data_IF_895719585151
#
_entry.id   IF_895719585151
#
_cell.length_a   1.000
_cell.length_b   1.000
_cell.length_c   1.000
_cell.angle_alpha   90.00
_cell.angle_beta   90.00
_cell.angle_gamma   90.00
#
_symmetry.space_group_name_H-M   'P 1'
#
loop_
_entity.id
_entity.type
_entity.pdbx_description
1 polymer ?
#
# COMPACT_ATOMS: atom_id res chain seq x y z
N UNK A 1 38.12 -9.38 -4.98
CA UNK A 1 37.01 -8.95 -4.24
C UNK A 1 36.31 -9.89 -3.35
N UNK A 2 36.25 -9.80 -2.26
CA UNK A 2 35.43 -11.09 -1.35
C UNK A 2 33.86 -11.34 -1.61
N UNK A 3 33.63 -12.38 -1.26
CA UNK A 3 31.76 -12.60 -1.28
C UNK A 3 31.28 -11.69 0.26
N UNK A 4 31.54 -10.97 0.68
CA UNK A 4 30.97 -10.35 1.96
C UNK A 4 30.09 -9.23 1.52
N UNK A 5 30.53 -8.21 0.11
CA UNK A 5 29.59 -7.46 0.31
C UNK A 5 28.67 -7.58 -0.90
N UNK A 6 27.88 -8.27 -1.33
CA UNK A 6 26.86 -8.45 -2.19
C UNK A 6 25.60 -8.71 -1.27
N UNK A 7 25.84 -8.97 0.38
CA UNK A 7 24.50 -8.76 1.03
C UNK A 7 23.92 -7.49 1.78
N UNK A 8 24.79 -6.38 1.26
CA UNK A 8 24.62 -4.85 1.82
C UNK A 8 24.03 -4.19 0.79
N UNK A 9 22.90 -3.97 0.41
CA UNK A 9 21.99 -2.88 -0.72
C UNK A 9 22.01 -1.50 -0.19
N UNK A 10 21.71 -1.43 0.92
CA UNK A 10 21.54 -0.09 1.79
C UNK A 10 22.37 0.25 2.52
N UNK A 11 23.58 1.01 2.11
CA UNK A 11 25.02 0.78 2.18
C UNK A 11 25.23 2.65 2.54
N UNK A 12 24.42 3.85 1.88
CA UNK A 12 24.46 5.14 1.93
C UNK A 12 23.38 5.88 2.28
N UNK A 13 23.45 6.87 2.66
CA UNK A 13 21.89 7.73 2.76
C UNK A 13 21.39 7.91 1.58
N UNK A 14 21.78 8.09 0.53
CA UNK A 14 21.30 8.64 -0.50
C UNK A 14 20.30 7.27 -1.07
N UNK A 15 20.76 5.69 -0.77
CA UNK A 15 20.49 4.82 -0.94
C UNK A 15 19.22 4.43 -0.08
N UNK A 16 19.56 4.81 1.10
CA UNK A 16 18.26 4.57 2.26
C UNK A 16 17.16 5.72 1.83
N UNK A 17 17.31 6.68 1.37
CA UNK A 17 16.43 7.55 0.98
C UNK A 17 15.54 7.24 -0.12
N UNK A 18 16.46 6.50 -1.03
CA UNK A 18 15.99 6.15 -2.57
C UNK A 18 14.74 4.75 -2.27
N UNK A 19 15.58 3.91 -1.11
CA UNK A 19 14.30 3.04 -0.94
C UNK A 19 13.13 3.18 0.04
N UNK A 20 12.97 4.32 0.69
CA UNK A 20 12.21 4.80 1.44
C UNK A 20 11.35 5.74 0.43
N UNK A 21 11.33 6.03 -0.60
CA UNK A 21 10.82 6.74 -1.79
C UNK A 21 9.73 5.61 -2.35
N UNK A 22 10.42 4.16 -2.64
CA UNK A 22 10.27 3.44 -3.34
C UNK A 22 9.04 2.54 -2.37
N UNK A 23 9.25 2.71 -0.84
CA UNK A 23 8.46 2.20 0.29
C UNK A 23 6.88 2.98 0.37
N UNK A 24 7.10 4.47 -0.03
CA UNK A 24 5.65 5.13 -0.23
C UNK A 24 5.20 4.80 -1.82
N UNK A 25 5.80 4.35 -2.73
CA UNK A 25 5.30 4.07 -3.60
C UNK A 25 4.42 2.64 -4.29
N UNK A 26 5.50 1.76 -3.29
CA UNK A 26 4.42 0.54 -3.07
C UNK A 26 3.44 0.88 -1.86
N UNK A 27 3.03 1.25 -0.81
CA UNK A 27 2.21 1.29 0.08
C UNK A 27 0.96 2.24 -1.14
N UNK A 28 1.46 3.18 -1.70
CA UNK A 28 0.32 4.18 -2.74
C UNK A 28 0.28 3.36 -3.96
N UNK A 29 0.78 2.39 -4.21
CA UNK A 29 0.15 1.06 -5.24
C UNK A 29 -0.55 -0.03 -5.17
N UNK A 30 -0.95 0.09 -3.55
CA UNK A 30 -2.07 -0.88 -3.03
C UNK A 30 -3.38 -0.45 -2.71
N UNK A 31 -3.36 1.28 -2.67
CA UNK A 31 -4.61 1.87 -2.24
C UNK A 31 -6.19 2.11 -3.42
N UNK A 32 -5.15 2.14 -4.77
CA UNK A 32 -6.48 1.86 -5.41
C UNK A 32 -7.00 0.55 -6.38
N UNK A 33 -6.22 -0.36 -6.36
CA UNK A 33 -6.56 -1.54 -6.28
C UNK A 33 -7.51 -1.60 -5.24
N UNK A 34 -7.51 -1.31 -3.89
CA UNK A 34 -8.18 -1.68 -2.98
C UNK A 34 -9.25 -0.44 -2.62
N UNK A 35 -9.31 0.54 -3.27
CA UNK A 35 -10.28 1.39 -3.83
C UNK A 35 -11.53 0.99 -4.48
N UNK A 36 -10.89 0.79 -6.11
CA UNK A 36 -11.59 0.45 -6.68
C UNK A 36 -12.41 -0.62 -6.88
N UNK A 37 -11.64 -1.29 -6.01
CA UNK A 37 -13.11 -3.16 -5.45
C UNK A 37 -13.61 -2.40 -4.48
N UNK A 38 -13.35 -1.28 -3.36
CA UNK A 38 -14.22 -1.33 -2.67
C UNK A 38 -15.53 -0.68 -2.98
N UNK A 39 -15.18 0.23 -3.96
CA UNK A 39 -15.85 1.54 -4.51
C UNK A 39 -17.20 0.72 -5.71
N UNK A 40 -16.57 -0.86 -6.17
CA UNK A 40 -17.30 -1.46 -7.23
C UNK A 40 -18.73 -2.10 -6.03
N UNK A 41 -18.42 -1.96 -4.78
CA UNK A 41 -19.74 -3.16 -4.25
C UNK A 41 -20.92 -2.14 -4.37
N UNK A 42 -22.15 -2.38 -4.32
CA UNK A 42 -23.56 -1.95 -4.43
C UNK A 42 -24.01 -1.67 -3.56
N UNK A 43 -24.62 -0.32 -3.23
CA UNK A 43 -24.58 -0.04 -1.47
C UNK A 43 -25.43 -0.69 -0.57
N UNK A 44 -25.48 -0.65 0.70
CA UNK A 44 -25.29 -2.22 1.45
C UNK A 44 -25.54 -3.17 1.30
N UNK A 45 -24.56 -3.71 -0.01
CA UNK A 45 -24.07 -5.29 -0.10
C UNK A 45 -22.61 -5.56 0.35
N UNK A 46 -22.37 -6.62 0.75
CA UNK A 46 -21.65 -7.26 1.24
C UNK A 46 -20.59 -6.71 2.54
N UNK A 47 -20.84 -5.93 3.59
CA UNK A 47 -20.59 -5.42 4.40
C UNK A 47 -19.62 -5.41 5.66
N UNK A 48 -19.25 -6.27 5.37
CA UNK A 48 -18.16 -7.51 5.75
C UNK A 48 -16.53 -7.15 4.88
N UNK A 49 -17.46 -7.05 3.13
CA UNK A 49 -16.17 -7.32 2.61
C UNK A 49 -15.80 -5.11 2.79
N UNK A 50 -16.98 -4.49 2.54
CA UNK A 50 -16.86 -3.04 2.71
C UNK A 50 -15.80 -2.49 4.11
N UNK A 51 -16.23 -3.32 5.40
CA UNK A 51 -15.00 -2.76 6.26
C UNK A 51 -13.64 -3.46 6.00
N UNK A 52 -13.64 -4.65 5.90
CA UNK A 52 -12.36 -5.27 5.63
C UNK A 52 -11.66 -4.24 4.74
N UNK A 53 -11.89 -4.29 3.86
CA UNK A 53 -10.86 -3.92 2.21
C UNK A 53 -10.88 -2.21 2.77
N UNK A 54 -12.12 -1.41 3.35
CA UNK A 54 -11.73 -0.18 3.67
C UNK A 54 -10.66 -0.04 5.34
N UNK A 55 -10.72 -1.08 5.78
CA UNK A 55 -9.89 -0.36 7.32
C UNK A 55 -8.11 -0.74 6.62
N UNK A 56 -7.97 -1.53 5.39
CA UNK A 56 -6.65 -2.16 4.99
C UNK A 56 -6.17 -0.72 4.37
N UNK A 57 -7.24 -0.60 3.51
CA UNK A 57 -6.90 0.86 2.53
C UNK A 57 -6.70 1.66 3.69
N UNK A 58 -7.14 2.31 4.76
CA UNK A 58 -6.81 3.17 5.85
C UNK A 58 -5.43 3.02 6.04
N UNK A 59 -5.04 1.69 6.61
CA UNK A 59 -3.64 1.27 7.14
C UNK A 59 -2.97 1.65 6.43
N UNK A 60 -2.95 0.84 4.95
CA UNK A 60 -2.24 1.11 3.55
C UNK A 60 -1.83 3.09 3.43
N UNK A 61 -2.31 3.94 4.14
CA UNK A 61 -2.12 5.17 3.61
C UNK A 61 -1.91 5.64 5.38
N UNK A 62 -1.99 4.56 6.39
CA UNK A 62 -0.92 5.26 7.76
C UNK A 62 0.68 4.64 7.28
N UNK A 63 0.57 3.38 6.06
CA UNK A 63 2.00 3.21 5.92
C UNK A 63 2.93 4.37 4.79
N UNK A 64 2.18 4.51 4.60
CA UNK A 64 2.84 5.75 3.23
C UNK A 64 2.79 6.87 4.25
N UNK A 65 2.49 7.04 4.96
CA UNK A 65 2.81 8.29 6.08
C UNK A 65 4.18 7.94 7.46
N UNK A 66 3.74 6.67 7.46
CA UNK A 66 5.28 6.15 8.45
C UNK A 66 6.37 6.09 7.57
N UNK A 67 6.40 5.43 6.61
CA UNK A 67 7.48 5.43 5.40
C UNK A 67 7.88 7.18 5.32
N UNK A 68 6.52 8.36 4.66
CA UNK A 68 7.34 9.39 4.86
C UNK A 68 8.15 10.05 6.02
N UNK A 69 7.17 9.64 7.15
CA UNK A 69 8.54 10.10 8.71
C UNK A 69 9.58 9.38 8.70
N UNK A 70 9.91 8.23 8.39
CA UNK A 70 11.08 8.08 8.69
C UNK A 70 12.18 8.38 7.29
N UNK A 71 11.54 8.78 6.46
CA UNK A 71 11.97 9.60 4.95
C UNK A 71 12.36 10.97 5.44
N UNK A 72 11.27 11.43 6.28
CA UNK A 72 11.84 12.85 6.97
C UNK A 72 13.09 13.21 7.91
N UNK A 73 12.89 11.88 8.61
CA UNK A 73 13.72 11.93 10.07
C UNK A 73 15.34 11.99 9.46
N UNK A 74 15.89 10.95 8.34
CA UNK A 74 16.87 10.83 7.80
C UNK A 74 17.72 11.76 6.92
N UNK A 75 17.15 13.24 6.95
CA UNK A 75 17.09 14.24 6.06
C UNK A 75 16.41 14.26 4.37
N UNK A 76 15.35 13.19 4.64
CA UNK A 76 15.03 13.07 3.22
C UNK A 76 14.25 14.78 2.98
N UNK A 77 14.38 14.73 1.37
CA UNK A 77 13.34 15.69 0.67
C UNK A 77 12.06 15.14 0.13
N UNK A 78 11.25 15.48 1.00
CA UNK A 78 9.83 14.66 -0.02
C UNK A 78 9.32 15.68 -1.28
N UNK A 79 9.42 17.01 -1.10
CA UNK A 79 9.03 17.78 -2.46
C UNK A 79 9.51 16.93 -3.82
N UNK A 80 8.54 16.86 -4.72
CA UNK A 80 8.12 16.28 -6.03
C UNK A 80 8.71 14.87 -5.93
N UNK A 81 8.06 14.44 -4.36
CA UNK A 81 8.19 12.90 -4.68
C UNK A 81 6.82 11.90 -4.46
N UNK A 82 5.67 12.50 -4.08
CA UNK A 82 4.29 11.66 -4.21
C UNK A 82 3.85 12.52 -5.90
N UNK A 83 4.37 13.89 -6.14
CA UNK A 83 4.17 14.28 -7.49
C UNK A 83 4.81 14.16 -8.61
N UNK A 84 5.84 13.12 -7.86
CA UNK A 84 6.48 12.80 -9.37
C UNK A 84 5.95 11.76 -10.70
N UNK A 85 5.85 12.33 -11.90
CA UNK A 85 5.01 11.57 -12.77
C UNK A 85 5.21 9.99 -12.75
N UNK A 86 5.79 9.29 -12.35
CA UNK A 86 5.80 8.26 -12.05
C UNK A 86 5.90 7.65 -10.40
N UNK A 87 4.88 8.39 -9.48
CA UNK A 87 4.67 7.64 -8.21
C UNK A 87 3.72 6.69 -8.52
N UNK A 88 2.50 7.21 -9.58
CA UNK A 88 1.28 6.42 -9.50
C UNK A 88 1.75 5.11 -11.11
N UNK A 89 1.80 4.00 -10.80
CA UNK A 89 2.16 3.35 -11.38
C UNK A 89 0.94 2.77 -12.88
N UNK A 90 1.23 2.21 -14.12
CA UNK A 90 0.35 2.17 -15.09
C UNK A 90 -0.30 0.91 -14.41
N UNK A 91 -1.50 0.72 -14.20
CA UNK A 91 -2.20 -0.89 -13.87
C UNK A 91 -2.69 -1.34 -15.42
N UNK A 92 -2.31 -2.61 -15.61
CA UNK A 92 -1.41 -3.33 -14.94
C UNK A 92 -0.38 -3.42 -14.21
N UNK A 93 0.09 -3.83 -13.09
CA UNK A 93 1.59 -3.38 -13.06
C UNK A 93 1.92 -4.68 -12.04
N UNK A 94 3.83 -5.01 -11.74
CA UNK A 94 4.32 -5.47 -10.84
C UNK A 94 4.42 -4.80 -9.94
N UNK A 95 4.71 -5.16 -8.13
CA UNK A 95 4.84 -4.99 -7.56
C UNK A 95 6.84 -5.19 -7.31
N UNK A 96 7.30 -4.02 -6.83
CA UNK A 96 8.96 -4.19 -6.99
C UNK A 96 9.05 -5.04 -6.25
N UNK A 97 8.54 -5.84 -5.00
CA UNK A 97 8.91 -6.98 -3.86
C UNK A 97 7.85 -8.29 -4.03
N UNK A 98 7.46 -8.22 -4.98
CA UNK A 98 6.37 -9.78 -5.28
C UNK A 98 7.37 -10.23 -6.47
N UNK A 99 7.05 -11.98 -6.54
CA UNK A 99 7.44 -12.49 -7.56
C UNK A 99 7.09 -12.33 -8.94
N UNK A 100 7.63 -12.21 -9.84
CA UNK A 100 6.85 -11.82 -10.85
C UNK A 100 5.58 -13.15 -11.45
N UNK A 101 5.12 -13.31 -10.60
CA UNK A 101 4.15 -14.54 -10.46
C UNK A 101 2.59 -13.91 -10.91
N UNK A 102 2.20 -12.51 -10.37
CA UNK A 102 1.19 -11.64 -10.70
C UNK A 102 1.03 -10.33 -11.24
N UNK A 103 0.06 -10.28 -11.82
CA UNK A 103 0.11 -8.16 -11.42
C UNK A 103 -1.11 -8.14 -10.77
N UNK A 104 -0.78 -6.62 -10.61
CA UNK A 104 -1.99 -6.00 -9.59
C UNK A 104 -2.55 -5.08 -10.80
N UNK A 105 -4.20 -5.50 -10.66
CA UNK A 105 -4.71 -4.17 -11.22
C UNK A 105 -5.57 -3.85 -10.72
N UNK A 106 -6.56 -2.86 -11.77
CA UNK A 106 -7.64 -2.20 -11.03
C UNK A 106 -8.67 -2.76 -11.68
N UNK A 107 -9.69 -3.57 -10.62
CA UNK A 107 -10.98 -4.60 -11.05
C UNK A 107 -12.01 -3.97 -9.36
N UNK A 108 -13.61 -5.22 -10.30
CA UNK A 108 -14.26 -4.76 -9.13
C UNK A 108 -13.65 -6.39 -8.05
N UNK A 109 -14.62 -5.75 -6.96
CA UNK A 109 -14.42 -6.71 -6.52
C UNK A 109 -15.34 -8.18 -6.73
N UNK A 110 -14.37 -9.48 -6.68
CA UNK A 110 -14.64 -10.22 -7.09
C UNK A 110 -13.75 -11.73 -6.54
N UNK A 111 -13.42 -12.53 -6.50
CA UNK A 111 -12.66 -13.77 -6.06
C UNK A 111 -10.83 -13.77 -6.67
N UNK A 112 -10.84 -13.27 -7.80
CA UNK A 112 -9.81 -13.29 -8.07
C UNK A 112 -9.17 -11.57 -7.85
N UNK A 113 -10.17 -11.15 -7.77
CA UNK A 113 -9.18 -9.36 -7.00
C UNK A 113 -8.74 -9.58 -5.44
N UNK A 114 -10.03 -9.80 -4.78
CA UNK A 114 -9.29 -10.85 -3.50
C UNK A 114 -7.88 -11.64 -3.15
N UNK A 115 -8.23 -12.92 -4.19
CA UNK A 115 -6.89 -13.46 -4.00
C UNK A 115 -5.69 -12.49 -4.65
N UNK A 116 -5.97 -11.31 -5.53
CA UNK A 116 -4.89 -10.54 -6.20
C UNK A 116 -4.42 -9.94 -4.79
N UNK A 117 -5.30 -10.11 -3.65
CA UNK A 117 -4.82 -9.11 -2.75
C UNK A 117 -4.29 -9.65 -2.05
N UNK A 118 -4.63 -11.06 -1.55
CA UNK A 118 -4.06 -11.73 -0.95
C UNK A 118 -2.58 -11.73 -1.14
N UNK A 119 -2.08 -12.00 -2.65
CA UNK A 119 -0.99 -12.22 -2.96
C UNK A 119 -0.08 -10.78 -2.90
N UNK A 120 -0.41 -9.91 -3.28
CA UNK A 120 0.33 -8.87 -2.17
C UNK A 120 0.57 -8.68 -1.00
N UNK A 121 -0.14 -9.17 0.18
CA UNK A 121 0.21 -9.06 1.59
C UNK A 121 0.90 -10.48 1.93
N UNK A 122 1.08 -11.19 1.16
CA UNK A 122 1.67 -12.69 1.81
C UNK A 122 3.00 -12.36 2.15
N UNK A 123 2.74 -13.24 3.37
CA UNK A 123 4.32 -13.83 3.77
C UNK A 123 5.05 -14.49 3.12
N UNK A 124 6.49 -14.14 2.48
CA UNK A 124 7.85 -15.35 2.46
C UNK A 124 8.67 -15.44 3.25
N UNK A 125 8.97 -16.85 3.55
CA UNK A 125 10.30 -17.35 4.27
C UNK A 125 11.12 -17.16 3.46
N UNK A 126 12.33 -16.58 3.83
CA UNK A 126 13.99 -17.00 3.20
C UNK A 126 14.68 -17.30 4.17
N UNK A 127 15.67 -18.28 4.14
CA UNK A 127 16.54 -18.41 5.43
C UNK A 127 17.56 -17.72 5.52
N UNK A 128 18.00 -17.42 6.41
CA UNK A 128 18.94 -16.09 7.09
C UNK A 128 19.94 -16.44 6.28
N UNK A 129 20.87 -17.05 5.55
CA UNK A 129 22.17 -17.57 4.85
C UNK A 129 21.95 -17.23 3.16
N UNK A 130 20.13 -17.00 2.84
CA UNK A 130 19.99 -16.79 1.86
C UNK A 130 20.21 -15.05 1.48
N UNK A 131 20.40 -14.77 -0.30
CA UNK A 131 20.52 -13.06 0.15
C UNK A 131 18.64 -12.83 0.14
N UNK A 132 18.29 -11.97 0.69
CA UNK A 132 16.87 -11.01 0.16
C UNK A 132 16.30 -10.90 -0.74
N UNK A 133 17.35 -10.66 -1.93
CA UNK A 133 17.39 -9.92 -3.24
C UNK A 133 17.39 -11.64 -3.88
N UNK A 134 16.74 -11.23 -4.99
CA UNK A 134 16.89 -12.29 -6.06
C UNK A 134 17.24 -11.51 -7.36
N UNK A 135 18.14 -11.98 -8.07
CA UNK A 135 18.31 -11.46 -9.74
C UNK A 135 17.20 -12.02 -10.16
N UNK A 136 16.39 -11.63 -10.98
CA UNK A 136 14.93 -11.90 -12.33
C UNK A 136 15.70 -11.32 -13.82
N UNK A 137 14.94 -11.90 -14.53
CA UNK A 137 14.88 -11.23 -16.22
C UNK A 137 14.11 -10.10 -16.36
N UNK A 138 15.10 -9.65 -16.72
CA UNK A 138 13.79 -8.20 -16.87
C UNK A 138 12.33 -8.36 -18.14
N UNK A 139 11.56 -8.77 -17.49
CA UNK A 139 10.48 -8.89 -18.20
C UNK A 139 9.39 -7.63 -17.41
N UNK A 140 8.78 -7.43 -18.88
CA UNK A 140 8.15 -5.80 -18.78
C UNK A 140 7.60 -5.70 -17.34
N UNK A 141 7.96 -4.38 -17.13
CA UNK A 141 7.50 -3.29 -16.21
C UNK A 141 7.71 -3.65 -14.98
N UNK A 142 8.71 -4.20 -13.90
CA UNK A 142 8.74 -3.86 -12.68
C UNK A 142 8.43 -1.86 -12.71
N UNK A 143 7.52 -1.28 -11.70
CA UNK A 143 8.00 0.00 -11.42
C UNK A 143 9.39 0.40 -11.82
N UNK A 144 9.50 0.96 -12.81
CA UNK A 144 10.61 1.56 -13.02
C UNK A 144 11.35 2.46 -12.14
N UNK A 145 12.05 2.19 -11.69
CA UNK A 145 12.60 2.87 -10.69
C UNK A 145 13.55 3.34 -11.28
N UNK A 146 14.32 4.64 -11.07
CA UNK A 146 15.49 5.34 -11.43
C UNK A 146 16.27 4.93 -10.45
N UNK A 147 17.48 4.24 -11.20
CA UNK A 147 18.88 4.16 -9.90
C UNK A 147 18.82 2.62 -9.68
N UNK A 148 18.04 1.83 -9.80
CA UNK A 148 17.70 0.41 -9.12
C UNK A 148 18.10 -0.28 -10.32
N UNK A 149 18.92 -1.92 -10.30
CA UNK A 149 18.80 -2.42 -11.12
C UNK A 149 17.24 -3.58 -11.22
N UNK A 150 16.67 -3.38 -12.12
CA UNK A 150 14.93 -3.78 -12.06
C UNK A 150 15.08 -5.14 -12.23
N UNK A 151 16.72 -6.04 -11.66
CA UNK A 151 16.65 -7.53 -12.13
C UNK A 151 16.36 -8.11 -10.74
N UNK A 152 16.96 -6.96 -9.80
CA UNK A 152 16.89 -6.98 -8.12
C UNK A 152 15.66 -7.14 -7.75
N UNK A 153 14.97 -7.82 -6.51
CA UNK A 153 13.64 -7.97 -6.53
C UNK A 153 13.35 -8.77 -4.87
N UNK A 154 12.38 -8.18 -4.36
CA UNK A 154 12.12 -9.16 -2.89
C UNK A 154 11.41 -10.21 -2.97
N UNK A 155 11.07 -11.06 -1.98
CA UNK A 155 9.92 -12.00 -2.10
C UNK A 155 8.75 -11.71 -1.81
N UNK A 156 8.88 -10.83 -0.63
CA UNK A 156 7.85 -10.02 0.39
C UNK A 156 7.73 -8.67 0.45
N UNK A 157 6.81 -7.53 0.41
CA UNK A 157 6.67 -6.37 1.12
C UNK A 157 7.50 -6.61 2.13
N UNK A 158 6.99 -7.48 3.20
CA UNK A 158 7.99 -7.39 4.73
C UNK A 158 9.35 -7.71 4.72
N UNK A 159 9.83 -8.17 3.37
CA UNK A 159 11.25 -8.84 3.46
C UNK A 159 11.96 -7.29 3.07
N UNK A 160 11.14 -6.11 2.20
CA UNK A 160 12.00 -5.12 1.57
C UNK A 160 11.80 -4.25 2.85
N UNK A 161 10.80 -4.59 3.83
CA UNK A 161 11.14 -3.21 4.84
C UNK A 161 12.31 -3.78 5.73
N UNK A 162 12.30 -4.96 5.97
CA UNK A 162 13.57 -5.79 6.50
C UNK A 162 14.97 -5.62 5.90
N UNK A 163 14.99 -5.04 4.77
CA UNK A 163 16.27 -4.71 4.35
C UNK A 163 16.08 -2.95 4.53
N UNK A 164 15.14 -2.15 4.37
CA UNK A 164 15.46 -0.92 5.39
C UNK A 164 15.73 -0.47 6.93
N UNK A 165 15.33 -1.69 7.61
CA UNK A 165 15.80 -1.32 8.91
C UNK A 165 16.98 -2.21 9.00
N UNK A 166 17.30 -3.07 8.25
CA UNK A 166 18.90 -3.55 8.16
C UNK A 166 19.79 -2.54 7.50
N UNK A 167 19.76 -1.86 6.76
CA UNK A 167 19.99 -0.61 5.74
C UNK A 167 20.32 0.39 7.24
N UNK A 168 19.26 0.59 7.94
CA UNK A 168 19.11 2.07 8.70
C UNK A 168 20.06 1.52 10.06
N UNK A 169 20.27 0.37 10.59
CA UNK A 169 20.75 -0.16 11.54
C UNK A 169 22.45 -0.41 11.04
N UNK A 170 22.39 -0.75 9.91
CA UNK A 170 24.00 0.29 9.27
C UNK A 170 24.71 1.11 9.67
N UNK A 171 23.42 2.27 8.46
CA UNK A 171 24.08 3.65 8.76
C UNK A 171 24.40 4.41 10.29
N UNK A 172 23.29 3.72 11.32
CA UNK A 172 23.09 4.37 12.57
C UNK A 172 24.91 3.69 13.17
N UNK A 173 25.20 2.56 12.66
CA UNK A 173 26.59 2.16 13.23
C UNK A 173 27.46 3.40 13.39
N UNK A 174 27.27 3.89 11.88
CA UNK A 174 28.72 4.45 11.11
C UNK A 174 28.48 6.01 11.85
N UNK A 175 27.62 6.29 11.72
CA UNK A 175 26.74 7.89 11.91
C UNK A 175 26.14 8.21 13.24
N UNK A 176 25.73 7.39 14.03
CA UNK A 176 25.12 7.35 15.20
C UNK A 176 23.73 8.21 15.02
N UNK A 177 23.65 9.18 16.02
CA UNK A 177 22.46 10.15 15.83
C UNK A 177 22.62 11.13 14.99
N UNK A 178 23.72 11.66 13.90
CA UNK A 178 23.27 12.41 13.09
C UNK A 178 22.77 11.78 11.41
N UNK A 179 22.26 10.33 11.86
CA UNK A 179 21.66 9.91 10.70
C UNK A 179 20.29 10.68 10.95
N UNK A 180 19.30 10.78 12.32
CA UNK A 180 18.59 11.41 12.03
C UNK A 180 18.54 12.85 12.10
N UNK A 181 18.89 13.77 10.89
CA UNK A 181 19.25 14.88 10.82
C UNK A 181 17.97 15.59 9.86
N UNK A 182 16.97 15.01 10.27
CA UNK A 182 15.79 16.06 9.39
C UNK A 182 15.37 16.83 10.14
N UNK A 183 14.23 17.82 9.70
CA UNK A 183 13.78 18.70 10.50
C UNK A 183 12.34 18.12 11.16
N UNK A 184 12.18 18.35 12.68
CA UNK A 184 11.35 17.90 13.62
C UNK A 184 9.83 18.14 13.20
N UNK A 185 10.15 19.44 12.66
CA UNK A 185 8.39 19.99 11.94
C UNK A 185 7.80 19.57 10.67
N UNK A 186 8.74 18.19 10.29
CA UNK A 186 8.34 18.00 8.95
C UNK A 186 7.80 16.03 9.53
N UNK A 187 7.24 16.21 10.46
CA UNK A 187 6.76 14.79 11.24
C UNK A 187 5.51 14.81 11.44
N UNK A 188 4.64 13.79 10.83
CA UNK A 188 3.42 14.15 11.14
C UNK A 188 3.03 13.16 12.62
N UNK A 189 2.06 13.56 13.05
CA UNK A 189 2.34 13.11 14.75
C UNK A 189 0.85 12.48 14.92
N UNK A 190 0.41 11.91 15.95
CA UNK A 190 -0.68 11.09 15.74
C UNK A 190 -2.41 12.03 15.87
N UNK A 191 -2.08 13.20 16.30
CA UNK A 191 -3.13 14.30 16.28
C UNK A 191 -3.93 14.89 15.22
N UNK A 192 -3.03 14.29 13.54
CA UNK A 192 -3.26 14.29 12.45
C UNK A 192 -3.86 13.42 11.51
N UNK A 193 -3.82 12.39 12.35
CA UNK A 193 -4.39 10.72 11.86
C UNK A 193 -5.69 10.35 12.32
N UNK A 194 -6.63 10.11 11.75
CA UNK A 194 -8.30 9.45 12.58
C UNK A 194 -8.20 7.87 11.63
N UNK A 195 -8.27 7.55 12.85
CA UNK A 195 -8.84 5.55 12.91
C UNK A 195 -7.98 5.08 11.96
N UNK A 196 -7.56 3.75 12.33
CA UNK A 196 -7.24 2.66 11.97
C UNK A 196 -6.80 1.22 12.83
N UNK A 197 -6.30 0.22 12.72
CA UNK A 197 -5.32 -0.31 13.52
C UNK A 197 -3.92 0.27 13.85
N UNK A 198 -3.44 0.48 15.01
CA UNK A 198 -2.01 1.14 15.21
C UNK A 198 -2.18 2.49 15.00
N UNK A 199 -0.95 2.98 15.37
CA UNK A 199 -0.89 4.77 15.56
C UNK A 199 -0.05 5.55 14.88
N UNK A 200 -0.21 6.87 14.58
CA UNK A 200 1.16 7.12 13.73
C UNK A 200 2.38 7.36 14.53
N UNK A 201 3.67 7.06 14.50
CA UNK A 201 4.49 6.74 15.41
C UNK A 201 5.63 8.75 14.44
N UNK A 202 5.99 9.44 15.47
CA UNK A 202 7.03 10.37 15.03
C UNK A 202 8.12 9.80 15.19
N UNK A 203 9.16 10.09 13.97
CA UNK A 203 10.61 9.51 13.77
C UNK A 203 11.49 10.24 14.64
N UNK A 204 12.31 9.90 15.29
CA UNK A 204 13.48 11.22 15.86
C UNK A 204 14.79 10.59 16.21
N UNK A 205 14.88 9.14 15.95
CA UNK A 205 16.09 8.31 16.52
C UNK A 205 15.87 6.63 15.79
N UNK A 206 16.58 6.21 15.84
CA UNK A 206 16.56 4.55 15.10
C UNK A 206 15.50 3.83 15.93
N UNK A 207 15.40 4.18 16.74
CA UNK A 207 14.28 3.05 17.85
C UNK A 207 13.14 3.45 17.24
N UNK A 208 12.38 4.76 16.62
CA UNK A 208 11.02 5.56 16.41
C UNK A 208 11.16 4.77 14.91
N UNK A 209 12.14 4.86 14.34
CA UNK A 209 12.47 4.45 12.94
C UNK A 209 12.25 2.90 12.79
N UNK A 210 12.53 2.52 13.62
CA UNK A 210 12.51 0.87 13.48
C UNK A 210 10.81 0.45 13.87
N UNK A 211 10.26 0.75 15.06
CA UNK A 211 8.62 0.89 15.16
C UNK A 211 8.28 1.30 14.01
N UNK A 212 8.35 2.66 13.41
CA UNK A 212 7.27 2.43 12.62
C UNK A 212 7.02 1.69 11.39
N UNK A 213 8.42 1.50 10.61
CA UNK A 213 9.05 0.52 9.77
C UNK A 213 8.38 -1.29 10.12
N UNK A 214 8.43 -1.49 11.59
CA UNK A 214 7.93 -2.89 11.83
C UNK A 214 5.95 -2.94 11.98
N UNK A 215 6.00 -1.43 12.02
CA UNK A 215 3.85 -1.88 11.69
C UNK A 215 3.59 -1.44 10.52
N UNK A 216 4.69 -0.74 9.64
CA UNK A 216 3.93 -1.60 7.93
C UNK A 216 4.43 -3.22 7.63
N UNK A 217 5.73 -3.54 8.29
CA UNK A 217 5.44 -5.21 7.72
C UNK A 217 4.54 -5.95 8.72
N UNK A 218 4.10 -5.72 10.19
CA UNK A 218 3.80 -6.29 10.82
C UNK A 218 2.30 -6.58 10.71
N UNK A 219 1.37 -5.31 10.17
CA UNK A 219 0.36 -5.05 9.86
C UNK A 219 0.22 -5.81 8.61
N UNK A 220 1.01 -5.90 7.28
CA UNK A 220 0.52 -6.60 6.46
C UNK A 220 0.58 -8.17 6.00
N UNK A 221 1.94 -9.06 6.72
CA UNK A 221 2.08 -9.94 6.91
C UNK A 221 1.99 -11.05 8.04
N UNK A 222 1.78 -9.86 9.41
CA UNK A 222 1.64 -10.66 11.02
C UNK A 222 3.33 -10.42 11.60
N UNK A 223 3.53 -10.93 12.82
CA UNK A 223 4.53 -10.68 13.43
C UNK A 223 5.53 -11.81 13.19
N UNK A 224 5.14 -13.20 12.61
CA UNK A 224 5.88 -14.47 12.91
C UNK A 224 5.44 -15.16 11.45
N UNK A 225 6.14 -15.66 11.20
CA UNK A 225 5.98 -17.16 10.44
C UNK A 225 4.84 -17.92 10.83
N UNK A 226 3.64 -18.04 10.21
CA UNK A 226 2.78 -18.69 10.71
C UNK A 226 1.99 -18.11 11.87
N UNK A 227 1.91 -16.70 12.19
CA UNK A 227 1.35 -15.97 13.18
C UNK A 227 -0.27 -15.03 11.98
N UNK A 228 -0.70 -15.57 12.35
CA UNK A 228 -1.86 -14.06 11.78
C UNK A 228 -2.00 -12.71 12.08
N UNK A 229 -1.55 -12.32 12.80
CA UNK A 229 -1.71 -11.18 13.62
C UNK A 229 -0.64 -10.32 14.01
N UNK A 230 -0.42 -8.99 14.23
CA UNK A 230 0.28 -8.02 14.31
C UNK A 230 0.84 -8.04 15.80
N UNK A 231 1.59 -6.94 16.18
CA UNK A 231 2.08 -6.61 17.02
C UNK A 231 1.24 -6.15 18.45
N UNK A 232 0.21 -5.36 17.98
CA UNK A 232 -1.45 -5.16 18.78
C UNK A 232 -2.06 -6.20 18.73
N UNK A 233 -2.12 -7.52 18.23
CA UNK A 233 -3.02 -8.10 18.02
C UNK A 233 -4.19 -8.68 17.22
N UNK A 234 -3.78 -7.11 16.29
CA UNK A 234 -4.67 -7.07 15.44
C UNK A 234 -4.73 -8.44 13.96
N UNK A 235 -5.23 -8.54 13.54
CA UNK A 235 -5.57 -9.43 12.45
C UNK A 235 -4.38 -8.99 10.97
N UNK A 236 -3.58 -9.89 10.55
CA UNK A 236 -2.70 -9.03 9.52
C UNK A 236 -3.37 -9.06 8.15
N UNK A 237 -3.33 -8.22 6.62
CA UNK A 237 -4.01 -8.25 5.79
C UNK A 237 -4.03 -8.90 5.12
N UNK A 238 -3.47 -10.22 4.97
CA UNK A 238 -3.55 -11.31 4.38
C UNK A 238 -4.65 -12.11 4.84
N UNK A 239 -4.82 -12.38 6.11
CA UNK A 239 -6.30 -13.22 6.17
C UNK A 239 -7.06 -11.75 6.53
N UNK A 240 -7.04 -10.65 6.53
CA UNK A 240 -8.64 -9.92 6.88
C UNK A 240 -9.27 -10.90 5.41
N UNK A 241 -8.33 -10.32 4.40
CA UNK A 241 -8.70 -10.79 3.26
C UNK A 241 -9.61 -12.26 2.82
N UNK A 242 -8.26 -12.47 3.35
CA UNK A 242 -8.76 -14.55 3.62
C UNK A 242 -10.33 -14.57 4.00
N UNK A 243 -10.51 -14.18 5.16
CA UNK A 243 -11.68 -14.41 5.68
C UNK A 243 -12.79 -14.14 4.11
N UNK A 244 -12.87 -12.84 3.41
CA UNK A 244 -13.96 -12.71 2.35
C UNK A 244 -14.32 -13.90 1.48
N UNK A 245 -12.87 -14.68 1.11
CA UNK A 245 -12.86 -16.01 0.39
C UNK A 245 -13.39 -17.03 1.12
N UNK A 246 -13.05 -17.34 2.21
CA UNK A 246 -13.43 -18.58 3.08
C UNK A 246 -15.23 -18.10 3.75
N UNK A 247 -15.78 -16.95 3.73
CA UNK A 247 -16.91 -16.74 4.06
C UNK A 247 -17.08 -16.68 5.45
N UNK A 248 -15.46 -17.00 6.52
CA UNK A 248 -15.51 -16.64 7.87
C UNK A 248 -14.29 -16.21 8.92
N UNK A 249 -14.76 -15.60 9.97
CA UNK A 249 -14.08 -14.37 10.77
C UNK A 249 -12.78 -15.75 11.12
N UNK A 250 -11.87 -14.79 11.49
CA UNK A 250 -10.87 -15.09 12.24
C UNK A 250 -11.11 -14.81 13.52
N UNK A 251 -10.34 -15.97 14.86
CA UNK A 251 -10.58 -15.84 16.00
C UNK A 251 -8.87 -15.25 16.38
N UNK A 252 -8.96 -13.94 16.95
CA UNK A 252 -7.66 -13.80 17.69
C UNK A 252 -7.46 -13.89 18.84
N UNK A 253 -6.83 -13.93 20.01
CA UNK A 253 -7.06 -14.05 21.13
C UNK A 253 -6.13 -13.28 21.62
N UNK A 254 -6.52 -11.71 22.59
CA UNK A 254 -6.11 -10.53 22.57
C UNK A 254 -5.33 -10.73 23.97
N UNK A 255 -5.69 -11.78 24.43
CA UNK A 255 -4.77 -12.28 26.26
C UNK A 255 -3.60 -13.58 25.76
N UNK A 256 -4.25 -14.39 25.20
CA UNK A 256 -3.37 -15.69 25.20
C UNK A 256 -3.12 -16.23 23.40
N UNK A 257 -1.82 -15.60 23.08
CA UNK A 257 -2.15 -15.88 21.55
C UNK A 257 -2.00 -16.88 20.94
N UNK A 258 -1.57 -17.80 21.72
CA UNK A 258 -1.97 -19.52 21.54
C UNK A 258 -3.03 -20.25 21.31
N UNK A 259 -3.73 -19.21 21.71
CA UNK A 259 -5.19 -19.80 21.83
C UNK A 259 -6.16 -19.14 20.08
N UNK A 260 -5.23 -18.58 19.78
CA UNK A 260 -5.47 -17.51 18.26
C UNK A 260 -5.61 -18.75 16.97
N UNK A 261 -6.82 -18.47 16.18
CA UNK A 261 -6.36 -19.28 14.94
C UNK A 261 -5.48 -19.78 14.41
N UNK A 262 -5.08 -20.75 13.53
CA UNK A 262 -4.09 -20.58 12.84
C UNK A 262 -4.08 -20.47 11.42
N UNK A 263 -3.19 -20.22 10.80
CA UNK A 263 -3.36 -20.05 9.12
C UNK A 263 -3.98 -20.84 8.59
N UNK A 264 -4.75 -20.41 7.56
CA UNK A 264 -5.76 -20.91 6.93
C UNK A 264 -7.14 -21.80 7.24
N UNK A 265 -7.11 -22.04 8.47
CA UNK A 265 -7.88 -22.37 9.65
C UNK A 265 -8.73 -21.57 10.62
N UNK A 266 -9.71 -20.53 9.64
CA UNK A 266 -10.70 -19.60 10.62
C UNK A 266 -11.74 -20.46 11.18
N UNK A 267 -11.81 -20.27 12.50
CA UNK A 267 -12.91 -20.74 13.72
C UNK A 267 -14.20 -20.01 14.08
N UNK A 268 -13.84 -18.59 13.69
CA UNK A 268 -15.32 -17.85 14.12
C UNK A 268 -16.82 -17.93 12.91
N UNK A 269 -17.34 -16.83 13.29
CA UNK A 269 -18.45 -17.03 12.51
C UNK A 269 -18.38 -16.46 11.36
N UNK A 270 -19.74 -17.09 10.74
CA UNK A 270 -19.37 -17.28 9.24
C UNK A 270 -20.15 -16.33 8.69
N UNK A 271 -20.14 -15.96 7.29
CA UNK A 271 -21.06 -14.79 6.78
C UNK A 271 -20.64 -15.19 5.20
N UNK A 272 -22.18 -14.34 4.37
CA UNK A 272 -22.07 -14.74 3.20
C UNK A 272 -21.49 -13.50 2.20
N UNK A 273 -20.82 -13.82 1.17
CA UNK A 273 -20.30 -12.76 0.31
C UNK A 273 -20.90 -13.39 -1.06
N UNK A 274 -21.54 -12.17 -1.39
CA UNK A 274 -22.64 -12.08 -2.42
C UNK A 274 -21.87 -11.31 -3.72
N UNK A 275 -20.79 -12.20 -4.24
CA UNK A 275 -19.67 -12.02 -5.83
C UNK A 275 -20.21 -11.18 -6.92
N UNK A 276 -22.02 -11.45 -6.93
CA UNK A 276 -22.89 -10.03 -7.75
C UNK A 276 -23.03 -9.19 -7.64
N UNK A 277 -23.21 -8.88 -6.22
CA UNK A 277 -23.68 -7.62 -5.85
C UNK A 277 -22.34 -6.43 -5.91
N UNK A 278 -22.43 -6.43 -7.25
CA UNK A 278 -21.00 -5.56 -7.81
C UNK A 278 -21.63 -4.69 -8.91
N UNK A 279 -21.27 -3.25 -9.47
CA UNK A 279 -21.00 -3.16 -10.44
C UNK A 279 -20.02 -3.49 -11.33
N UNK A 280 -20.60 -4.07 -12.74
CA UNK A 280 -19.22 -4.33 -13.79
C UNK A 280 -18.96 -3.40 -14.88
N UNK A 281 -17.76 -3.02 -13.75
CA UNK A 281 -16.62 -2.21 -14.56
C UNK A 281 -15.62 -2.15 -15.28
N UNK A 282 -15.82 -1.19 -16.04
CA UNK A 282 -13.69 -1.48 -16.80
C UNK A 282 -13.05 -1.53 -16.12
N UNK A 283 -12.40 -2.54 -16.34
CA UNK A 283 -11.02 -3.24 -15.58
C UNK A 283 -10.03 -2.48 -15.88
N UNK A 284 -8.66 -1.79 -15.34
CA UNK A 284 -8.38 -1.04 -15.83
C UNK A 284 -8.23 -0.35 -16.85
N UNK A 285 -9.01 0.36 -16.57
CA UNK A 285 -10.01 1.67 -17.42
C UNK A 285 -8.79 2.61 -18.01
N UNK A 286 -8.49 3.11 -18.97
CA UNK A 286 -7.75 4.56 -19.35
C UNK A 286 -8.76 5.41 -20.29
N UNK A 287 -8.61 6.57 -20.42
CA UNK A 287 -9.17 7.96 -21.03
C UNK A 287 -9.84 7.24 -22.29
N UNK A 288 -9.04 6.48 -23.21
CA UNK A 288 -9.37 6.26 -24.45
C UNK A 288 -10.56 4.90 -24.38
N UNK A 289 -11.26 4.52 -23.33
CA UNK A 289 -12.30 3.92 -23.04
C UNK A 289 -14.02 4.68 -23.11
N UNK A 290 -13.22 6.16 -22.66
CA UNK A 290 -14.98 6.99 -22.53
C UNK A 290 -14.91 7.48 -24.12
N UNK A 291 -15.79 7.89 -24.82
CA UNK A 291 -16.16 8.61 -25.64
C UNK A 291 -15.42 10.13 -25.69
N UNK A 292 -14.76 10.88 -26.72
CA UNK A 292 -14.09 12.15 -26.14
C UNK A 292 -15.52 13.26 -26.30
N UNK A 293 -15.35 13.65 -25.37
CA UNK A 293 -15.97 15.45 -25.08
C UNK A 293 -17.90 14.27 -24.70
N UNK A 294 -17.82 13.02 -23.94
CA UNK A 294 -18.53 12.49 -22.97
C UNK A 294 -19.12 13.03 -21.58
N UNK A 295 -19.88 12.94 -21.11
CA UNK A 295 -20.02 13.44 -19.40
C UNK A 295 -18.75 12.36 -18.51
N UNK A 296 -18.83 11.17 -19.24
CA UNK A 296 -18.07 9.95 -18.54
C UNK A 296 -16.24 10.65 -18.83
N UNK A 297 -15.97 11.01 -20.02
CA UNK A 297 -14.58 11.40 -20.36
C UNK A 297 -14.08 12.28 -19.60
N UNK A 298 -15.26 13.72 -19.48
CA UNK A 298 -14.79 14.91 -18.35
C UNK A 298 -15.12 14.69 -16.93
N UNK A 299 -15.85 13.48 -16.08
CA UNK A 299 -15.79 13.01 -15.00
C UNK A 299 -14.51 12.37 -14.71
N UNK A 300 -14.27 11.39 -15.68
CA UNK A 300 -13.14 10.67 -15.23
C UNK A 300 -11.31 11.97 -15.20
N UNK A 301 -11.73 12.92 -15.79
CA UNK A 301 -10.63 13.71 -16.27
C UNK A 301 -10.49 14.79 -14.96
N UNK A 302 -11.62 14.95 -14.60
CA UNK A 302 -11.72 16.04 -13.37
C UNK A 302 -11.48 14.76 -12.26
N UNK A 303 -11.25 13.51 -12.36
CA UNK A 303 -11.35 12.20 -11.02
C UNK A 303 -9.68 12.51 -10.95
N UNK A 304 -8.59 12.13 -12.26
CA UNK A 304 -7.80 11.97 -12.52
C UNK A 304 -7.04 13.69 -11.47
N UNK A 305 -7.17 14.31 -11.89
CA UNK A 305 -7.12 15.84 -11.51
C UNK A 305 -7.24 16.09 -10.25
N UNK A 306 -8.12 15.72 -9.71
CA UNK A 306 -8.67 15.56 -8.31
C UNK A 306 -7.36 14.77 -7.50
N UNK A 307 -7.50 13.97 -8.24
CA UNK A 307 -6.79 12.79 -7.18
C UNK A 307 -5.30 13.10 -7.06
N UNK A 308 -4.76 13.89 -8.42
CA UNK A 308 -2.97 14.47 -8.87
C UNK A 308 -3.03 15.45 -7.30
N UNK A 309 -4.54 16.39 -7.21
CA UNK A 309 -4.21 17.51 -6.47
C UNK A 309 -3.98 17.08 -4.98
N UNK A 310 -4.95 15.73 -4.90
CA UNK A 310 -4.70 15.03 -3.49
C UNK A 310 -3.57 14.91 -3.33
N UNK A 311 -2.34 13.72 -3.77
CA UNK A 311 -1.30 13.56 -3.74
C UNK A 311 -0.60 14.65 -2.93
N UNK A 312 -0.84 15.87 -4.03
CA UNK A 312 -0.26 17.26 -3.78
C UNK A 312 -0.46 17.94 -2.54
N UNK A 313 -1.76 17.57 -1.63
CA UNK A 313 -2.09 18.45 -0.53
C UNK A 313 -1.00 16.95 0.51
N UNK A 314 -1.05 15.63 0.25
CA UNK A 314 -0.42 14.92 1.24
C UNK A 314 1.14 15.72 1.12
N UNK A 315 1.52 15.55 -0.11
CA UNK A 315 3.50 15.98 -0.04
C UNK A 315 3.14 17.24 0.72
N UNK A 316 2.54 18.36 0.35
CA UNK A 316 2.92 19.24 1.30
C UNK A 316 2.56 19.25 2.68
N UNK A 317 1.84 18.35 3.54
CA UNK A 317 1.44 18.21 4.69
C UNK A 317 2.84 17.26 4.70
N UNK A 318 3.36 16.64 3.96
CA UNK A 318 4.63 15.57 4.60
C UNK A 318 5.66 16.58 4.37
N UNK A 319 5.70 17.99 3.93
CA UNK A 319 7.07 18.77 3.85
C UNK A 319 6.87 19.79 4.72
N UNK A 320 6.27 19.61 5.90
CA UNK A 320 6.22 20.59 7.09
C UNK A 320 5.25 21.41 7.54
N UNK A 321 3.72 20.98 7.11
CA UNK A 321 2.47 21.45 7.18
C UNK A 321 1.77 20.62 7.19
N UNK A 322 1.74 20.03 8.70
CA UNK A 322 1.23 18.28 9.45
C UNK A 322 -0.40 18.88 9.63
N UNK A 323 -0.59 19.74 9.72
CA UNK A 323 -1.95 20.22 9.83
C UNK A 323 -2.90 20.46 8.92
N UNK A 324 -2.40 20.39 7.34
CA UNK A 324 -2.82 20.31 6.17
C UNK A 324 -3.61 18.49 6.22
N UNK A 325 -2.94 18.31 7.05
CA UNK A 325 -3.35 16.77 6.56
C UNK A 325 -4.73 16.09 6.86
N UNK A 326 -5.25 16.88 7.85
CA UNK A 326 -7.03 16.76 8.11
C UNK A 326 -7.93 17.19 7.35
N UNK A 327 -7.69 18.72 6.49
CA UNK A 327 -8.46 18.95 5.56
C UNK A 327 -7.88 18.22 4.63
N UNK A 328 -7.17 17.38 4.05
CA UNK A 328 -6.79 17.12 3.01
C UNK A 328 -7.80 15.39 2.70
N UNK A 329 -8.12 14.80 4.19
CA UNK A 329 -8.73 13.85 4.46
C UNK A 329 -10.28 13.51 3.70
N UNK A 330 -10.87 15.68 3.98
CA UNK A 330 -11.87 15.94 3.71
C UNK A 330 -11.95 16.00 2.19
N UNK A 331 -10.82 15.42 1.19
CA UNK A 331 -10.68 15.10 -0.28
C UNK A 331 -10.69 13.58 -0.76
N UNK A 332 -10.50 12.92 0.54
CA UNK A 332 -11.18 11.37 0.17
C UNK A 332 -12.37 11.30 -0.18
N UNK A 333 -13.74 11.90 0.99
CA UNK A 333 -15.04 11.73 0.35
C UNK A 333 -15.19 12.57 -0.76
N UNK A 334 -14.49 13.68 -1.14
CA UNK A 334 -14.65 14.29 -2.43
C UNK A 334 -14.31 13.03 -3.72
N UNK A 335 -12.96 12.34 -3.25
CA UNK A 335 -12.98 11.40 -4.44
C UNK A 335 -13.53 9.95 -4.42
N UNK A 336 -13.83 9.95 -3.01
CA UNK A 336 -15.23 8.90 -2.99
C UNK A 336 -16.57 8.93 -3.89
N UNK A 337 -16.79 10.33 -4.24
CA UNK A 337 -18.06 10.49 -4.63
C UNK A 337 -17.65 10.57 -6.21
N UNK A 338 -16.51 11.14 -6.46
CA UNK A 338 -16.33 11.22 -8.25
C UNK A 338 -16.39 9.73 -8.64
N UNK A 339 -15.19 8.84 -7.70
CA UNK A 339 -15.02 7.87 -8.20
C UNK A 339 -16.50 6.65 -8.11
N UNK A 340 -17.26 6.56 -7.35
CA UNK A 340 -18.49 5.81 -7.28
C UNK A 340 -19.54 6.50 -8.17
N UNK A 341 -19.54 8.20 -9.07
CA UNK A 341 -20.06 8.34 -9.29
C UNK A 341 -19.54 7.85 -10.96
N UNK A 342 -18.47 7.48 -11.52
CA UNK A 342 -17.89 6.84 -12.78
C UNK A 342 -18.46 5.41 -12.55
N UNK A 343 -18.35 4.82 -11.29
CA UNK A 343 -18.24 3.50 -11.14
C UNK A 343 -19.97 3.08 -11.25
N UNK A 344 -21.24 4.15 -11.26
CA UNK A 344 -22.65 3.89 -11.62
C UNK A 344 -22.55 3.68 -12.69
N UNK A 345 -21.95 4.41 -13.77
CA UNK A 345 -22.29 4.78 -15.28
C UNK A 345 -21.90 4.05 -16.35
N UNK A 346 -22.98 3.11 -16.91
CA UNK A 346 -22.63 2.42 -17.91
C UNK A 346 -21.71 3.30 -19.40
N UNK A 347 -20.83 2.75 -19.66
CA UNK A 347 -20.36 2.94 -20.79
C UNK A 347 -20.72 3.25 -21.98
N UNK A 348 -21.30 4.08 -22.60
CA UNK A 348 -22.24 4.50 -24.16
C UNK A 348 -21.70 3.45 -25.02
N UNK A 349 -22.40 2.30 -25.80
CA UNK A 349 -22.05 1.58 -26.72
C UNK A 349 -20.73 0.15 -26.47
N UNK A 350 -20.75 0.26 -25.03
CA UNK A 350 -20.53 -1.37 -23.81
C UNK A 350 -21.93 -1.96 -23.12
N UNK A 351 -22.53 -2.85 -23.37
CA UNK A 351 -23.28 -3.28 -22.95
C UNK A 351 -23.10 -4.03 -21.74
N UNK A 352 -23.16 -3.63 -20.50
CA UNK A 352 -23.08 -4.25 -19.00
C UNK A 352 -21.96 -3.59 -18.80
N UNK A 353 -21.18 -2.61 -19.31
CA UNK A 353 -20.09 -2.29 -18.54
C UNK A 353 -20.16 -0.75 -18.20
N UNK A 354 -19.22 -0.70 -16.92
CA UNK A 354 -19.68 0.47 -16.45
C UNK A 354 -18.18 1.23 -16.72
N UNK A 355 -18.16 2.32 -15.97
CA UNK A 355 -16.76 2.98 -16.23
C UNK A 355 -15.95 2.71 -14.69
N UNK A 356 -14.83 3.35 -14.84
CA UNK A 356 -14.27 3.08 -13.87
C UNK A 356 -13.26 4.11 -13.32
N UNK A 357 -12.67 4.89 -12.06
CA UNK A 357 -11.86 6.13 -11.78
C UNK A 357 -10.59 5.28 -12.27
N UNK A 358 -9.97 6.47 -12.90
CA UNK A 358 -8.60 6.57 -13.52
C UNK A 358 -7.33 7.57 -12.64
N UNK A 359 -6.74 6.48 -12.14
CA UNK A 359 -5.52 7.62 -11.09
C UNK A 359 -4.36 7.84 -11.45
N UNK A 360 -3.97 7.84 -12.50
CA UNK A 360 -2.83 8.40 -12.88
C UNK A 360 -3.10 9.38 -14.59
N UNK A 361 -2.58 10.44 -14.07
CA UNK A 361 -2.52 10.93 -15.71
C UNK A 361 -1.56 10.99 -16.64
N UNK A 362 -1.88 10.81 -17.58
CA UNK A 362 -1.51 10.21 -18.77
C UNK A 362 -0.34 11.33 -19.39
#
# INVERSE_FOLDING_TARGET
>A
MTTENSLKLITTVERLHYYLIQAMKIEHATIPPYMTALYSLKPGKNLEAFHIIRAVAVEEMLHLTLAANVFNAVGGNIKSTLTAPDFIPSYPTYLPTGETDFQVGLGKFSQETIATFRQIERSKDVPEDKPLVVSRPLQEYLLSVLGYDPTKSFYSIGLFYAEIIRGLNALHQEMGDALFCGDPGRQITPEYYYSGGGDIIPVTDLRSAIRALKVIQEQGEGTRIGTIYDAERELAHEFRFEQLELGQYYVVDKDDPEKSDQPHHPTGETFTVDWDAVYPIKENAKLSDYPPGSELYTAAVEFQSAYSNFLAEIEYAFDGHPETLIPAVGGMFRLKEKATSLIRNPIPGLDGVNAAPIFRLD
#
